data_IF_231673092393
#
_entry.id   IF_231673092393
#
_cell.length_a   1.000
_cell.length_b   1.000
_cell.length_c   1.000
_cell.angle_alpha   90.00
_cell.angle_beta   90.00
_cell.angle_gamma   90.00
#
_symmetry.space_group_name_H-M   'P 1'
#
loop_
_entity.id
_entity.type
_entity.pdbx_description
1 polymer ?
#
# COMPACT_ATOMS: atom_id res chain seq x y z
N UNK A 1 5.55 9.48 19.97
CA UNK A 1 4.72 7.75 19.79
C UNK A 1 4.72 8.23 18.41
N UNK A 2 5.25 7.02 17.72
CA UNK A 2 5.09 6.25 16.35
C UNK A 2 3.42 6.69 15.65
N UNK A 3 3.70 7.59 14.55
CA UNK A 3 2.70 7.92 13.99
C UNK A 3 2.30 7.42 12.72
N UNK A 4 3.67 7.58 11.68
CA UNK A 4 3.16 6.68 10.52
C UNK A 4 3.65 5.21 10.51
N UNK A 5 2.57 4.82 9.79
CA UNK A 5 2.26 2.73 10.25
C UNK A 5 3.68 1.78 9.36
N UNK A 6 3.27 1.14 9.67
CA UNK A 6 4.33 -0.39 9.51
C UNK A 6 3.54 -1.57 8.95
N UNK A 7 3.37 -1.88 7.46
CA UNK A 7 2.51 -3.23 6.69
C UNK A 7 4.18 -4.03 6.68
N UNK A 8 3.62 -5.28 7.52
CA UNK A 8 4.37 -6.19 7.23
C UNK A 8 4.04 -7.33 6.44
N UNK A 9 4.98 -7.56 5.43
CA UNK A 9 4.67 -8.94 4.59
C UNK A 9 4.83 -10.47 5.79
N UNK A 10 3.69 -11.39 5.69
CA UNK A 10 4.29 -12.40 6.71
C UNK A 10 4.19 -13.67 5.60
N UNK A 11 5.43 -14.38 6.10
CA UNK A 11 6.35 -15.71 5.18
C UNK A 11 6.41 -16.55 6.65
N UNK A 12 7.26 -17.55 5.96
CA UNK A 12 7.40 -18.79 7.13
C UNK A 12 8.45 -18.11 8.41
N UNK A 13 8.50 -17.26 8.21
CA UNK A 13 9.11 -16.73 9.40
C UNK A 13 8.60 -16.10 10.51
N UNK A 14 7.62 -15.49 10.18
CA UNK A 14 6.82 -14.79 11.09
C UNK A 14 5.00 -15.17 11.09
N UNK A 15 4.77 -16.78 10.87
CA UNK A 15 3.32 -16.52 10.49
C UNK A 15 3.08 -17.58 12.05
N UNK A 16 3.78 -17.79 12.97
CA UNK A 16 3.46 -17.80 14.31
C UNK A 16 2.52 -17.24 15.33
N UNK A 17 1.61 -17.69 16.00
CA UNK A 17 0.81 -16.24 16.83
C UNK A 17 1.70 -16.24 17.67
N UNK A 18 3.08 -16.47 18.14
CA UNK A 18 3.92 -16.03 19.14
C UNK A 18 4.56 -14.49 18.10
N UNK A 19 5.14 -15.09 17.11
CA UNK A 19 5.88 -14.21 16.45
C UNK A 19 5.13 -12.97 15.92
N UNK A 20 4.09 -13.37 15.31
CA UNK A 20 2.83 -12.14 15.04
C UNK A 20 2.92 -11.53 16.41
N UNK A 21 2.68 -11.75 17.74
CA UNK A 21 2.38 -10.88 18.81
C UNK A 21 3.74 -10.11 19.28
N UNK A 22 5.16 -10.74 18.59
CA UNK A 22 6.15 -9.99 19.03
C UNK A 22 6.62 -8.93 17.84
N UNK A 23 5.76 -8.89 16.66
CA UNK A 23 5.79 -7.74 15.28
C UNK A 23 4.90 -6.83 15.82
N UNK A 24 3.29 -7.47 16.37
CA UNK A 24 2.71 -6.14 16.89
C UNK A 24 2.95 -5.45 18.12
N UNK A 25 3.97 -5.72 19.00
CA UNK A 25 5.04 -4.81 20.16
C UNK A 25 5.91 -4.38 19.84
N UNK A 26 6.78 -4.66 18.08
CA UNK A 26 7.57 -4.05 17.98
C UNK A 26 6.87 -2.93 17.41
N UNK A 27 5.92 -2.85 16.70
CA UNK A 27 5.20 -1.92 15.74
C UNK A 27 4.57 -1.92 14.46
N UNK A 28 3.85 -3.42 14.16
CA UNK A 28 3.63 -3.75 12.93
C UNK A 28 1.91 -3.51 13.32
N UNK A 29 1.06 -2.44 12.21
CA UNK A 29 0.16 -2.00 11.62
C UNK A 29 -1.28 -2.79 11.06
N UNK A 30 -0.04 -3.38 9.96
CA UNK A 30 -0.88 -3.95 8.67
C UNK A 30 -0.37 -5.36 8.40
N UNK A 31 -0.99 -6.79 8.61
CA UNK A 31 -0.20 -7.45 7.94
C UNK A 31 -0.58 -7.85 6.40
N UNK A 32 0.21 -7.85 5.70
CA UNK A 32 0.06 -8.39 4.27
C UNK A 32 0.32 -9.44 4.20
N UNK A 33 -0.51 -9.77 3.33
CA UNK A 33 -0.37 -11.60 2.82
C UNK A 33 -0.01 -11.49 1.38
N UNK A 34 1.00 -12.09 0.84
CA UNK A 34 1.22 -11.91 -0.75
C UNK A 34 0.63 -13.32 -1.55
N UNK A 35 -0.01 -12.97 -2.29
CA UNK A 35 -0.90 -13.95 -2.61
C UNK A 35 -0.08 -14.81 -4.16
N UNK A 36 0.80 -14.06 -4.63
CA UNK A 36 2.05 -14.33 -5.28
C UNK A 36 2.61 -16.17 -4.88
N UNK A 37 2.44 -16.03 -3.76
CA UNK A 37 3.08 -17.55 -2.92
C UNK A 37 2.04 -17.80 -1.84
N UNK A 38 2.06 -19.40 -1.63
CA UNK A 38 1.29 -19.69 -0.61
C UNK A 38 0.34 -20.46 -1.11
N UNK A 39 -0.60 -20.87 0.03
CA UNK A 39 -1.74 -21.30 -0.56
C UNK A 39 -2.91 -20.79 0.38
N UNK A 40 -4.39 -21.42 -0.08
CA UNK A 40 -5.32 -20.89 1.03
C UNK A 40 -5.51 -21.27 2.16
N UNK A 41 -5.00 -22.65 2.68
CA UNK A 41 -4.76 -22.85 4.16
C UNK A 41 -4.00 -22.23 4.67
N UNK A 42 -2.69 -22.34 4.48
CA UNK A 42 -1.31 -21.11 4.82
C UNK A 42 -2.22 -19.90 5.38
N UNK A 43 -2.68 -19.31 4.00
CA UNK A 43 -3.01 -17.61 4.32
C UNK A 43 -3.99 -17.60 5.06
N UNK A 44 -5.47 -18.43 5.13
CA UNK A 44 -5.74 -18.72 6.26
C UNK A 44 -5.76 -18.96 7.63
N UNK A 45 -4.68 -19.75 8.08
CA UNK A 45 -4.07 -19.83 9.41
C UNK A 45 -3.18 -18.49 9.76
N UNK A 46 -2.51 -18.30 8.47
CA UNK A 46 -2.07 -16.80 8.89
C UNK A 46 -2.97 -15.67 9.41
N UNK A 47 -4.37 -15.50 8.95
CA UNK A 47 -5.34 -14.73 9.28
C UNK A 47 -5.45 -15.17 11.27
N UNK A 48 -5.97 -16.03 11.16
CA UNK A 48 -6.29 -17.30 12.50
C UNK A 48 -5.32 -16.58 13.42
N UNK A 49 -3.95 -17.08 12.82
CA UNK A 49 -2.71 -16.69 14.08
C UNK A 49 -3.16 -15.04 14.23
N UNK A 50 -2.95 -14.52 13.69
CA UNK A 50 -2.63 -12.79 13.63
C UNK A 50 -4.09 -12.31 14.65
N UNK A 51 -5.48 -12.75 14.50
CA UNK A 51 -6.68 -12.56 15.48
C UNK A 51 -6.27 -12.86 16.46
N UNK A 52 -5.62 -14.63 17.14
CA UNK A 52 -5.26 -14.74 18.64
C UNK A 52 -4.23 -13.53 19.00
N UNK A 53 -3.33 -13.40 18.15
CA UNK A 53 -1.81 -12.35 18.47
C UNK A 53 -3.53 -10.79 18.95
N UNK A 54 -3.67 -10.62 18.50
CA UNK A 54 -4.72 -9.07 18.73
C UNK A 54 -5.19 -9.39 19.91
N UNK A 55 -5.90 -10.48 20.02
CA UNK A 55 -6.90 -11.12 20.96
C UNK A 55 -5.68 -10.69 22.66
N UNK A 56 -4.67 -12.06 22.00
CA UNK A 56 -3.67 -11.44 23.47
C UNK A 56 -2.78 -10.61 23.95
N UNK A 57 -2.70 -9.87 22.92
CA UNK A 57 -1.67 -8.61 23.47
C UNK A 57 -2.68 -7.46 23.04
N UNK A 58 -4.17 -7.16 23.18
CA UNK A 58 -5.01 -6.14 23.17
C UNK A 58 -4.73 -4.90 21.96
N UNK A 59 -3.78 -5.40 20.73
CA UNK A 59 -3.41 -4.74 20.33
C UNK A 59 -4.29 -4.89 18.46
N UNK A 60 -5.00 -3.72 17.29
CA UNK A 60 -5.41 -4.17 16.84
C UNK A 60 -4.48 -3.76 15.59
N UNK A 61 -4.64 -4.85 14.51
CA UNK A 61 -3.83 -4.65 13.08
C UNK A 61 -4.70 -4.45 12.32
N UNK A 62 -4.65 -4.45 10.89
CA UNK A 62 -5.72 -4.99 9.61
C UNK A 62 -4.53 -5.69 9.24
N UNK A 63 -5.74 -7.00 7.87
CA UNK A 63 -5.37 -7.42 6.63
C UNK A 63 -5.65 -6.89 5.15
N UNK A 64 -4.57 -6.84 4.78
CA UNK A 64 -3.98 -6.85 3.32
C UNK A 64 -3.49 -7.72 2.52
N UNK A 65 -5.13 -8.25 1.64
CA UNK A 65 -4.25 -9.66 0.49
C UNK A 65 -3.98 -8.70 -0.51
N UNK A 66 -2.34 -8.95 -1.20
CA UNK A 66 -1.78 -8.26 -2.58
C UNK A 66 -2.35 -9.61 -3.01
N UNK A 67 -2.62 -9.21 -4.14
CA UNK A 67 -3.19 -9.74 -5.60
C UNK A 67 -1.96 -9.84 -6.57
N UNK A 68 -1.67 -11.47 -7.46
CA UNK A 68 -0.57 -11.43 -7.85
C UNK A 68 -0.77 -10.50 -9.23
N UNK A 69 -2.04 -10.54 -10.17
CA UNK A 69 -2.02 -9.46 -10.66
C UNK A 69 -1.85 -10.40 -11.94
N UNK A 70 -1.95 -9.53 -12.85
CA UNK A 70 -1.95 -9.95 -14.52
C UNK A 70 -0.59 -9.72 -14.79
N UNK A 71 0.64 -10.82 -15.11
CA UNK A 71 2.02 -10.47 -15.78
C UNK A 71 2.25 -11.25 -16.92
N UNK A 72 3.22 -10.66 -17.74
CA UNK A 72 3.71 -11.35 -19.05
C UNK A 72 4.72 -12.30 -18.13
N UNK A 73 5.11 -13.11 -18.59
CA UNK A 73 6.12 -14.21 -17.94
C UNK A 73 6.74 -15.26 -19.41
N UNK A 74 8.15 -15.16 -19.13
CA UNK A 74 8.67 -16.45 -20.32
C UNK A 74 8.29 -17.96 -20.09
N UNK A 75 8.05 -18.96 -20.79
CA UNK A 75 7.57 -20.02 -20.48
C UNK A 75 9.14 -20.96 -20.05
N UNK A 76 8.77 -22.44 -20.43
CA UNK A 76 9.63 -23.18 -20.35
C UNK A 76 11.24 -23.58 -21.02
N UNK A 77 11.80 -23.93 -20.89
CA UNK A 77 13.22 -23.73 -21.28
C UNK A 77 13.89 -25.62 -21.60
N UNK A 78 14.33 -25.73 -22.27
CA UNK A 78 15.08 -26.92 -22.99
C UNK A 78 15.88 -27.43 -21.70
N UNK A 79 15.41 -28.81 -21.35
CA UNK A 79 15.98 -29.38 -19.83
C UNK A 79 16.00 -28.56 -18.59
N UNK A 80 14.94 -27.67 -18.68
CA UNK A 80 14.66 -26.40 -17.51
C UNK A 80 15.91 -25.83 -16.90
N UNK A 81 16.71 -25.64 -17.81
CA UNK A 81 18.28 -25.34 -17.04
C UNK A 81 18.32 -23.65 -17.82
N UNK A 82 18.65 -22.51 -17.21
CA UNK A 82 19.04 -21.22 -17.44
C UNK A 82 19.90 -21.03 -18.93
N UNK A 83 19.73 -20.59 -19.55
CA UNK A 83 20.63 -20.22 -21.16
C UNK A 83 21.03 -18.58 -20.78
N UNK A 84 22.59 -18.73 -21.62
CA UNK A 84 23.06 -17.69 -21.97
C UNK A 84 22.52 -16.92 -22.67
N UNK A 85 22.38 -15.30 -22.54
CA UNK A 85 22.09 -14.81 -23.96
C UNK A 85 23.63 -13.63 -23.83
N UNK A 86 23.86 -13.41 -24.70
CA UNK A 86 25.20 -12.68 -25.25
C UNK A 86 24.21 -10.95 -25.78
N UNK A 87 25.13 -9.80 -25.18
CA UNK A 87 25.14 -8.55 -26.27
C UNK A 87 25.19 -8.84 -27.38
N UNK A 88 24.11 -8.21 -28.51
CA UNK A 88 24.06 -7.69 -30.19
C UNK A 88 23.64 -9.22 -30.49
N UNK A 89 23.54 -10.48 -29.87
CA UNK A 89 22.53 -11.32 -30.42
C UNK A 89 21.35 -11.22 -30.51
N UNK A 90 20.53 -11.94 -31.80
CA UNK A 90 19.28 -11.88 -31.70
C UNK A 90 18.64 -12.66 -31.00
N UNK A 91 17.51 -12.64 -30.39
CA UNK A 91 16.50 -13.14 -29.69
C UNK A 91 15.17 -13.16 -29.64
N UNK A 92 14.27 -14.59 -29.99
CA UNK A 92 12.60 -14.08 -30.49
C UNK A 92 11.94 -14.65 -28.91
N UNK A 93 11.29 -14.03 -28.98
CA UNK A 93 9.96 -14.19 -28.26
C UNK A 93 8.67 -14.67 -29.26
N UNK A 94 7.93 -15.55 -29.08
CA UNK A 94 6.62 -16.30 -29.40
C UNK A 94 5.92 -16.20 -28.63
N UNK A 95 4.31 -16.14 -29.24
CA UNK A 95 2.94 -16.39 -28.27
C UNK A 95 2.54 -17.77 -28.46
N UNK A 96 3.44 -18.73 -29.63
CA UNK A 96 2.95 -20.05 -29.62
C UNK A 96 3.41 -20.77 -28.29
N UNK A 97 2.72 -21.33 -27.49
CA UNK A 97 2.88 -21.29 -25.69
C UNK A 97 3.29 -23.07 -26.32
N UNK A 98 3.66 -23.68 -27.79
CA UNK A 98 3.96 -24.89 -27.80
C UNK A 98 5.28 -25.39 -27.38
N UNK A 99 5.97 -24.38 -27.55
CA UNK A 99 7.14 -23.84 -28.28
C UNK A 99 7.99 -24.21 -26.66
N UNK A 100 9.19 -25.09 -26.15
CA UNK A 100 10.28 -24.85 -25.70
C UNK A 100 11.34 -24.26 -25.89
N UNK A 101 11.74 -23.19 -25.03
CA UNK A 101 12.37 -22.00 -25.56
C UNK A 101 13.90 -22.80 -25.57
N UNK A 102 14.83 -22.18 -26.10
CA UNK A 102 16.47 -22.12 -26.11
C UNK A 102 16.90 -20.77 -26.13
N UNK A 103 18.40 -20.90 -26.15
CA UNK A 103 19.22 -19.46 -27.11
C UNK A 103 18.76 -18.92 -27.71
N UNK A 104 17.61 -19.08 -28.49
CA UNK A 104 17.27 -18.54 -29.39
C UNK A 104 15.99 -18.17 -29.39
N UNK A 105 15.16 -18.44 -28.71
CA UNK A 105 13.60 -18.37 -28.36
C UNK A 105 13.27 -18.80 -27.28
N UNK A 106 12.18 -18.29 -27.20
CA UNK A 106 11.20 -18.61 -25.63
C UNK A 106 9.24 -18.38 -26.00
N UNK A 107 9.08 -18.93 -25.38
CA UNK A 107 7.71 -18.28 -25.62
C UNK A 107 7.15 -17.65 -24.16
N UNK A 108 6.32 -16.93 -24.45
CA UNK A 108 5.40 -15.54 -23.69
C UNK A 108 3.83 -16.48 -22.96
N UNK A 109 3.25 -15.84 -22.10
CA UNK A 109 2.36 -16.45 -21.38
C UNK A 109 1.05 -15.22 -22.34
N UNK A 110 1.51 -14.32 -22.92
CA UNK A 110 0.75 -12.98 -23.33
C UNK A 110 0.48 -13.19 -24.67
N UNK A 111 -0.71 -13.54 -25.41
CA UNK A 111 -1.02 -13.55 -26.74
C UNK A 111 -0.80 -12.07 -27.41
N UNK A 112 -1.54 -11.33 -26.88
CA UNK A 112 -1.32 -9.65 -27.46
C UNK A 112 -0.19 -8.93 -27.26
N UNK A 113 1.09 -10.31 -27.50
CA UNK A 113 3.15 -9.64 -27.40
C UNK A 113 2.63 -8.94 -28.97
N UNK A 114 2.63 -9.67 -30.06
CA UNK A 114 3.03 -9.05 -31.29
C UNK A 114 2.03 -8.29 -31.56
N UNK A 115 0.96 -8.19 -31.32
CA UNK A 115 -0.12 -6.73 -31.63
C UNK A 115 0.48 -5.54 -30.58
N UNK A 116 0.76 -5.64 -29.33
CA UNK A 116 0.88 -4.49 -28.23
C UNK A 116 2.36 -3.78 -28.88
N UNK A 117 3.28 -4.65 -29.08
CA UNK A 117 4.62 -4.20 -29.69
C UNK A 117 4.85 -3.48 -30.96
N UNK A 118 5.52 -2.64 -30.53
CA UNK A 118 6.43 -2.04 -32.16
C UNK A 118 8.14 -2.33 -32.15
N UNK A 119 8.40 -2.07 -33.04
CA UNK A 119 9.70 -2.08 -33.58
C UNK A 119 10.66 -1.02 -33.09
N UNK A 120 11.49 -1.14 -31.96
CA UNK A 120 11.91 0.15 -31.27
C UNK A 120 11.87 -0.04 -29.32
N UNK A 121 10.34 -0.98 -29.73
CA UNK A 121 10.16 -0.76 -28.32
C UNK A 121 11.27 -1.62 -27.00
N UNK A 122 11.22 -1.62 -26.05
CA UNK A 122 12.12 -2.32 -25.10
C UNK A 122 11.35 -3.06 -24.63
N UNK A 123 12.22 -4.29 -24.42
CA UNK A 123 11.56 -5.52 -23.82
C UNK A 123 12.65 -6.04 -22.43
N UNK A 124 11.97 -6.03 -21.22
CA UNK A 124 13.14 -6.62 -20.27
C UNK A 124 12.48 -7.96 -19.83
N UNK A 125 13.64 -8.60 -19.39
CA UNK A 125 13.16 -10.19 -18.55
C UNK A 125 14.36 -10.44 -17.23
N UNK A 126 13.45 -10.69 -15.94
CA UNK A 126 13.88 -10.75 -15.02
C UNK A 126 14.38 -9.28 -14.07
N UNK A 127 13.48 -8.77 -13.63
CA UNK A 127 13.22 -7.92 -13.34
C UNK A 127 14.19 -6.38 -14.12
N UNK A 128 14.62 -6.59 -15.07
CA UNK A 128 15.28 -5.61 -15.67
C UNK A 128 17.20 -6.45 -16.62
N UNK A 129 17.20 -7.85 -15.33
CA UNK A 129 18.38 -8.03 -15.82
C UNK A 129 18.66 -8.52 -17.25
N UNK A 130 18.17 -8.55 -17.84
CA UNK A 130 18.51 -8.18 -19.26
C UNK A 130 17.08 -7.68 -20.01
N UNK A 131 18.11 -6.90 -20.94
CA UNK A 131 17.08 -5.91 -21.65
C UNK A 131 17.37 -5.97 -23.03
N UNK A 132 16.25 -5.90 -23.71
CA UNK A 132 16.28 -6.25 -25.22
C UNK A 132 15.64 -4.88 -26.01
N UNK A 133 15.75 -4.48 -27.40
CA UNK A 133 15.56 -3.92 -28.38
C UNK A 133 14.56 -4.42 -29.59
N UNK A 134 13.26 -4.61 -29.61
CA UNK A 134 12.40 -4.92 -30.67
C UNK A 134 12.72 -5.02 -32.01
N UNK A 135 13.43 -5.48 -32.92
CA UNK A 135 13.83 -5.38 -34.35
C UNK A 135 13.21 -5.57 -35.42
N UNK A 136 11.92 -6.59 -35.27
CA UNK A 136 11.02 -7.19 -36.47
C UNK A 136 10.06 -8.01 -35.77
N UNK A 137 8.49 -7.64 -36.00
CA UNK A 137 7.82 -8.37 -35.72
C UNK A 137 7.07 -9.72 -36.77
N UNK A 138 7.30 -10.97 -37.25
CA UNK A 138 6.52 -11.70 -38.00
C UNK A 138 5.41 -12.74 -37.31
N UNK A 139 4.76 -12.19 -37.72
CA UNK A 139 3.18 -13.59 -37.36
C UNK A 139 3.23 -13.26 -36.23
N UNK A 140 3.55 -14.66 -35.50
CA UNK A 140 3.23 -15.00 -33.76
C UNK A 140 5.00 -14.37 -33.53
N UNK A 141 6.01 -13.72 -34.15
CA UNK A 141 7.18 -13.49 -33.51
C UNK A 141 7.31 -11.98 -33.13
N UNK A 142 8.05 -11.79 -31.85
CA UNK A 142 8.76 -10.84 -31.83
C UNK A 142 10.35 -11.04 -31.80
N UNK A 143 10.94 -10.54 -32.56
CA UNK A 143 12.43 -10.63 -33.21
C UNK A 143 13.31 -9.28 -31.92
N UNK A 144 14.22 -9.42 -31.08
CA UNK A 144 14.65 -8.43 -30.42
C UNK A 144 16.14 -8.49 -30.65
N UNK A 145 16.94 -7.76 -30.44
CA UNK A 145 18.36 -7.64 -30.24
C UNK A 145 18.61 -7.54 -28.57
N UNK A 146 19.39 -8.19 -28.25
CA UNK A 146 19.99 -8.45 -27.21
C UNK A 146 20.70 -7.40 -26.37
N UNK A 147 20.67 -6.28 -25.41
CA UNK A 147 21.20 -5.14 -25.28
C UNK A 147 22.64 -5.40 -24.39
N UNK A 148 22.17 -6.38 -23.57
CA UNK A 148 23.43 -6.68 -22.58
C UNK A 148 23.49 -8.40 -22.06
N UNK A 149 24.76 -9.14 -21.77
CA UNK A 149 24.55 -9.93 -21.12
C UNK A 149 23.70 -10.83 -19.89
N UNK A 150 23.21 -12.04 -19.81
CA UNK A 150 22.51 -12.17 -18.60
C UNK A 150 21.79 -13.52 -19.06
N UNK A 151 22.04 -14.59 -17.56
CA UNK A 151 21.24 -15.83 -17.90
C UNK A 151 19.41 -15.53 -17.80
N UNK A 152 18.91 -16.22 -18.80
CA UNK A 152 17.28 -16.21 -18.73
C UNK A 152 17.00 -17.47 -18.27
N UNK A 153 16.33 -17.60 -17.47
CA UNK A 153 15.44 -18.39 -16.55
C UNK A 153 14.24 -18.88 -17.31
N UNK A 154 13.23 -20.08 -16.58
CA UNK A 154 12.21 -20.03 -17.31
C UNK A 154 11.33 -19.40 -16.47
N UNK A 155 9.97 -18.93 -16.88
CA UNK A 155 8.79 -18.54 -15.83
C UNK A 155 9.64 -17.04 -14.89
N UNK A 156 10.46 -15.90 -16.03
CA UNK A 156 10.61 -15.15 -15.55
C UNK A 156 9.82 -13.67 -15.97
N UNK A 157 9.18 -12.74 -15.38
CA UNK A 157 8.61 -11.71 -15.38
C UNK A 157 9.28 -10.61 -16.99
N UNK A 158 8.06 -10.04 -17.22
CA UNK A 158 8.65 -9.70 -18.73
C UNK A 158 8.14 -8.47 -18.68
N UNK A 159 8.70 -7.31 -18.86
CA UNK A 159 8.33 -6.08 -18.75
C UNK A 159 8.32 -5.39 -20.17
N UNK A 160 6.94 -4.14 -20.43
CA UNK A 160 7.42 -3.82 -21.90
C UNK A 160 6.79 -2.34 -21.14
N UNK A 161 8.50 -1.18 -21.14
CA UNK A 161 8.71 0.02 -20.67
C UNK A 161 7.57 0.95 -21.75
N UNK A 162 7.01 1.55 -21.52
CA UNK A 162 5.78 2.37 -22.14
C UNK A 162 5.18 1.97 -22.76
N UNK A 163 4.67 0.46 -22.94
CA UNK A 163 3.88 -0.01 -23.98
C UNK A 163 2.44 -0.05 -23.06
N UNK A 164 1.06 0.61 -23.87
CA UNK A 164 0.06 0.03 -23.42
C UNK A 164 -0.30 -1.58 -23.73
N UNK A 165 -0.87 -2.43 -22.61
CA UNK A 165 -0.82 -3.67 -22.68
C UNK A 165 -2.35 -4.06 -22.67
N UNK A 166 -2.93 -4.81 -23.35
CA UNK A 166 -4.25 -5.63 -23.14
C UNK A 166 -5.06 -6.24 -22.11
N UNK A 167 -4.03 -6.43 -21.30
CA UNK A 167 -4.56 -7.68 -20.09
C UNK A 167 -5.28 -7.17 -19.72
N UNK A 168 -6.23 -8.33 -19.16
CA UNK A 168 -7.25 -7.94 -18.18
C UNK A 168 -6.87 -7.66 -16.90
N UNK A 169 -8.06 -6.89 -16.08
CA UNK A 169 -7.22 -6.44 -14.58
C UNK A 169 -7.44 -7.49 -13.50
N UNK A 170 -8.27 -8.56 -13.77
CA UNK A 170 -7.83 -9.78 -12.87
C UNK A 170 -8.22 -11.04 -13.72
N UNK A 171 -6.61 -11.54 -13.55
CA UNK A 171 -6.47 -12.79 -13.89
C UNK A 171 -7.32 -14.12 -12.80
N UNK A 172 -7.99 -15.47 -13.53
CA UNK A 172 -8.96 -15.75 -13.06
C UNK A 172 -7.90 -16.63 -11.52
N UNK A 173 -7.37 -16.11 -11.23
CA UNK A 173 -5.98 -16.42 -9.91
C UNK A 173 -6.66 -15.56 -9.07
N UNK A 174 -6.57 -14.08 -9.55
CA UNK A 174 -6.78 -12.89 -8.56
C UNK A 174 -8.41 -12.90 -8.42
N UNK A 175 -9.56 -13.73 -8.78
CA UNK A 175 -10.87 -13.59 -9.11
C UNK A 175 -11.12 -14.59 -7.59
N UNK A 176 -10.19 -15.28 -7.77
CA UNK A 176 -10.60 -16.49 -6.51
C UNK A 176 -9.86 -16.61 -5.30
N UNK A 177 -8.64 -15.27 -5.31
CA UNK A 177 -7.85 -15.06 -4.26
C UNK A 177 -8.76 -13.48 -3.53
N UNK A 178 -9.35 -13.48 -4.61
CA UNK A 178 -10.52 -12.43 -3.67
C UNK A 178 -11.99 -12.64 -3.36
N UNK A 179 -12.49 -13.38 -4.04
CA UNK A 179 -13.43 -14.15 -2.96
C UNK A 179 -12.70 -14.99 -1.69
N UNK A 180 -11.62 -15.69 -1.82
CA UNK A 180 -11.13 -15.96 -0.17
C UNK A 180 -11.17 -14.95 0.47
N UNK A 181 -10.55 -13.30 0.10
CA UNK A 181 -10.61 -12.40 0.84
C UNK A 181 -12.08 -11.64 1.32
N UNK A 182 -13.04 -12.24 0.65
CA UNK A 182 -14.72 -11.25 0.79
C UNK A 182 -14.77 -12.52 2.28
N UNK A 183 -14.43 -13.65 2.14
CA UNK A 183 -14.91 -15.11 2.81
C UNK A 183 -13.83 -14.97 4.57
N UNK A 184 -13.21 -14.26 4.37
CA UNK A 184 -11.49 -14.32 5.38
C UNK A 184 -12.21 -12.72 5.75
N UNK A 185 -13.35 -12.11 5.79
CA UNK A 185 -13.44 -10.30 6.29
C UNK A 185 -11.88 -9.43 6.19
N UNK A 186 -10.77 -9.54 5.08
CA UNK A 186 -9.41 -8.59 5.08
C UNK A 186 -9.52 -7.35 4.50
N UNK A 187 -9.89 -6.24 5.32
CA UNK A 187 -9.37 -5.07 5.33
C UNK A 187 -9.42 -4.07 4.12
N UNK A 188 -8.11 -5.11 3.46
CA UNK A 188 -7.64 -3.76 2.26
C UNK A 188 -7.63 -5.11 1.17
N UNK A 189 -7.64 -4.49 0.15
CA UNK A 189 -7.05 -5.33 -1.04
C UNK A 189 -6.31 -4.37 -1.18
N UNK A 190 -4.60 -5.01 -1.88
CA UNK A 190 -4.03 -4.06 -2.76
C UNK A 190 -3.83 -5.11 -4.29
N UNK A 191 -4.33 -4.45 -5.23
CA UNK A 191 -4.70 -4.58 -6.65
C UNK A 191 -3.20 -4.30 -7.71
N UNK A 192 -2.44 -5.20 -8.02
CA UNK A 192 -1.58 -5.39 -8.39
C UNK A 192 -2.20 -4.98 -10.09
N UNK A 193 -0.69 -4.64 -10.43
CA UNK A 193 -0.71 -3.79 -12.03
C UNK A 193 -1.60 -2.81 -12.48
N UNK A 194 -2.43 -2.08 -11.58
CA UNK A 194 -3.27 -0.88 -12.33
C UNK A 194 -2.65 -0.09 -12.77
N UNK A 195 -3.87 -0.05 -14.33
CA UNK A 195 -3.19 0.94 -15.10
C UNK A 195 -4.56 1.83 -15.34
N UNK A 196 -5.54 1.87 -15.41
CA UNK A 196 -6.22 2.52 -15.63
C UNK A 196 -8.23 2.56 -14.55
N UNK A 197 -8.62 3.71 -14.53
CA UNK A 197 -10.10 3.62 -13.69
C UNK A 197 -10.60 2.37 -13.70
N UNK A 198 -10.81 2.02 -15.00
CA UNK A 198 -12.13 0.61 -14.90
C UNK A 198 -11.28 -0.80 -14.54
N UNK A 199 -10.13 -0.70 -14.28
CA UNK A 199 -9.13 -2.03 -13.65
C UNK A 199 -9.61 -1.53 -12.14
N UNK A 200 -9.64 -0.52 -11.93
CA UNK A 200 -10.12 -0.22 -10.05
C UNK A 200 -11.76 -0.63 -9.86
N UNK A 201 -12.80 -0.10 -11.20
CA UNK A 201 -13.78 -0.57 -10.94
C UNK A 201 -14.32 -2.28 -11.12
N UNK A 202 -13.67 -2.77 -11.94
CA UNK A 202 -13.98 -3.81 -12.04
C UNK A 202 -13.56 -4.73 -10.85
N UNK A 203 -12.37 -4.45 -10.94
CA UNK A 203 -11.97 -4.99 -9.18
C UNK A 203 -13.45 -4.83 -8.01
N UNK A 204 -13.53 -3.64 -7.75
CA UNK A 204 -14.52 -3.13 -7.15
C UNK A 204 -16.07 -3.73 -7.31
N UNK A 205 -16.67 -4.28 -8.27
CA UNK A 205 -17.81 -4.95 -8.89
C UNK A 205 -17.22 -6.30 -8.63
N UNK A 206 -16.62 -6.92 -8.63
CA UNK A 206 -15.83 -8.48 -8.41
C UNK A 206 -15.94 -8.95 -6.62
N UNK A 207 -15.41 -7.65 -5.79
CA UNK A 207 -15.64 -8.07 -4.26
C UNK A 207 -17.09 -7.54 -4.12
N UNK A 208 -17.71 -6.51 -4.57
CA UNK A 208 -19.41 -6.23 -4.23
C UNK A 208 -20.01 -7.23 -4.38
N UNK A 209 -19.58 -8.23 -5.67
CA UNK A 209 -20.69 -9.46 -6.01
C UNK A 209 -20.10 -10.79 -4.67
N UNK A 210 -19.02 -10.35 -4.40
CA UNK A 210 -18.94 -11.86 -3.34
C UNK A 210 -18.88 -11.14 -1.90
N UNK A 211 -19.54 -9.96 -1.72
CA UNK A 211 -19.93 -9.60 -0.28
C UNK A 211 -18.85 -8.64 0.43
N UNK A 212 -17.88 -7.88 -0.55
CA UNK A 212 -16.70 -7.50 -0.58
C UNK A 212 -16.79 -6.11 -0.30
N UNK A 213 -18.34 -5.40 -0.42
CA UNK A 213 -18.35 -3.82 -0.97
C UNK A 213 -17.58 -3.18 0.34
N UNK A 214 -17.48 -3.51 1.52
CA UNK A 214 -16.76 -2.42 2.18
C UNK A 214 -14.93 -2.64 2.44
N UNK A 215 -14.50 -3.59 1.55
CA UNK A 215 -13.18 -3.89 1.61
C UNK A 215 -12.38 -2.70 0.76
N UNK A 216 -11.35 -1.86 1.38
CA UNK A 216 -11.12 -1.17 0.55
C UNK A 216 -10.06 -1.22 -0.46
N UNK A 217 -9.54 -0.52 -2.18
CA UNK A 217 -9.24 -1.34 -3.16
C UNK A 217 -7.73 -0.20 -2.63
N UNK A 218 -6.39 -0.57 -2.29
CA UNK A 218 -5.10 0.17 -2.54
C UNK A 218 -4.63 -0.26 -4.02
N UNK A 219 -4.71 0.40 -4.88
CA UNK A 219 -4.29 0.36 -6.10
C UNK A 219 -2.45 0.26 -6.33
N UNK A 220 -1.92 -0.17 -6.78
CA UNK A 220 -0.23 -0.41 -6.95
C UNK A 220 -0.18 0.41 -8.39
N UNK A 221 1.18 1.25 -8.24
CA UNK A 221 1.48 1.98 -9.34
C UNK A 221 2.65 1.22 -9.38
N UNK A 222 2.78 0.20 -10.70
CA UNK A 222 3.56 -0.41 -11.20
C UNK A 222 4.46 0.19 -12.37
N UNK A 223 3.86 0.36 -13.01
CA UNK A 223 4.33 0.95 -14.71
C UNK A 223 4.06 2.44 -14.96
N UNK A 224 4.09 2.90 -16.39
CA UNK A 224 4.22 3.80 -16.77
C UNK A 224 2.79 4.40 -17.00
N UNK A 225 2.04 3.41 -17.60
CA UNK A 225 0.28 3.80 -17.85
C UNK A 225 -0.09 4.14 -16.61
N UNK A 226 0.16 3.42 -15.60
CA UNK A 226 -0.75 3.32 -13.99
C UNK A 226 -0.45 5.37 -13.54
N UNK A 227 1.24 5.60 -14.01
CA UNK A 227 1.33 7.06 -13.83
C UNK A 227 0.68 7.83 -14.58
N UNK A 228 0.61 7.62 -16.06
CA UNK A 228 -0.21 8.62 -17.11
C UNK A 228 -1.82 8.58 -16.23
N UNK A 229 -2.08 7.63 -15.72
CA UNK A 229 -3.50 7.74 -15.61
C UNK A 229 -3.61 7.96 -14.12
N UNK A 230 -3.19 8.23 -13.68
CA UNK A 230 -2.72 8.17 -11.83
C UNK A 230 -3.72 8.91 -11.25
N UNK A 231 -4.58 10.35 -11.83
CA UNK A 231 -5.22 11.29 -11.03
C UNK A 231 -6.96 10.09 -11.27
N UNK A 232 -7.17 9.81 -12.26
CA UNK A 232 -8.21 8.96 -12.67
C UNK A 232 -8.42 7.47 -11.90
N UNK A 233 -7.49 6.67 -11.42
CA UNK A 233 -7.19 5.35 -10.64
C UNK A 233 -7.13 6.11 -8.71
N UNK A 234 -6.31 7.12 -8.75
CA UNK A 234 -6.75 7.52 -7.70
C UNK A 234 -8.22 8.30 -7.19
N UNK A 235 -8.98 8.41 -7.68
CA UNK A 235 -10.56 8.95 -7.91
C UNK A 235 -11.43 7.75 -7.41
N UNK A 236 -11.33 6.65 -8.17
CA UNK A 236 -11.61 5.52 -8.00
C UNK A 236 -10.81 4.58 -7.32
N UNK A 237 -10.09 4.85 -6.42
CA UNK A 237 -9.15 3.63 -5.15
C UNK A 237 -9.56 4.13 -3.94
N UNK A 238 -9.33 3.67 -2.72
CA UNK A 238 -9.25 3.83 -1.61
C UNK A 238 -7.81 4.65 -1.14
N UNK A 239 -6.99 3.70 -1.27
CA UNK A 239 -6.09 4.45 -1.44
C UNK A 239 -4.71 3.73 -2.53
N UNK A 240 -3.61 4.05 -2.05
CA UNK A 240 -1.85 4.20 -3.71
C UNK A 240 -1.21 2.93 -2.77
N UNK A 241 -0.60 2.49 -3.61
CA UNK A 241 0.70 2.09 -2.94
C UNK A 241 1.59 2.14 -4.19
N UNK A 242 3.00 2.96 -3.38
CA UNK A 242 3.88 3.19 -4.53
C UNK A 242 4.68 1.78 -4.31
N UNK A 243 4.77 1.11 -5.35
CA UNK A 243 5.38 -0.49 -5.76
C UNK A 243 6.74 0.33 -6.50
N UNK A 244 7.99 0.57 -5.34
CA UNK A 244 9.17 1.28 -6.33
C UNK A 244 9.62 0.13 -6.93
N UNK A 245 9.40 -1.19 -6.48
CA UNK A 245 10.67 -2.05 -7.45
C UNK A 245 9.85 -2.47 -8.72
N UNK A 246 8.88 -2.47 -8.85
CA UNK A 246 8.36 -2.82 -10.17
C UNK A 246 8.34 -1.49 -10.90
N UNK A 247 7.84 -0.57 -10.40
CA UNK A 247 8.10 0.77 -11.15
C UNK A 247 9.32 1.33 -11.83
N UNK A 248 10.55 1.11 -10.67
CA UNK A 248 11.57 1.15 -11.31
C UNK A 248 12.13 0.63 -12.06
N UNK A 249 11.76 -0.87 -12.27
CA UNK A 249 11.55 -1.69 -13.43
C UNK A 249 10.74 -0.70 -15.20
N UNK A 250 10.33 -0.28 -15.07
CA UNK A 250 9.21 0.25 -16.10
C UNK A 250 9.29 1.94 -16.16
N UNK A 251 10.04 2.64 -15.52
CA UNK A 251 10.85 3.82 -15.56
C UNK A 251 12.12 4.15 -16.04
N UNK A 252 12.69 5.16 -15.93
CA UNK A 252 13.82 5.63 -15.52
C UNK A 252 13.75 5.85 -13.70
N UNK A 253 15.24 4.74 -13.61
CA UNK A 253 14.84 4.77 -11.90
C UNK A 253 15.42 6.08 -11.28
N UNK A 254 16.01 6.92 -11.82
CA UNK A 254 16.03 8.36 -11.53
C UNK A 254 14.83 9.29 -10.86
N UNK A 255 13.58 8.65 -11.94
CA UNK A 255 12.37 9.02 -11.79
C UNK A 255 11.13 9.07 -10.56
N UNK A 256 11.76 7.60 -9.99
CA UNK A 256 11.13 6.80 -9.36
C UNK A 256 10.33 7.56 -8.21
N UNK A 257 11.68 8.53 -7.64
CA UNK A 257 11.32 9.13 -6.65
C UNK A 257 10.81 10.36 -6.53
N UNK A 258 10.77 11.49 -7.65
CA UNK A 258 9.67 11.75 -8.42
C UNK A 258 8.30 11.63 -8.53
N UNK A 259 7.94 10.22 -9.05
CA UNK A 259 6.88 9.68 -8.97
C UNK A 259 6.04 9.33 -7.42
N UNK A 260 7.27 8.90 -6.45
CA UNK A 260 6.59 9.00 -5.55
C UNK A 260 6.45 10.22 -4.59
N UNK A 261 7.37 10.69 -4.77
CA UNK A 261 6.43 12.60 -4.50
C UNK A 261 5.18 13.32 -4.63
N UNK A 262 5.03 12.93 -5.96
CA UNK A 262 3.56 13.39 -6.62
C UNK A 262 2.73 12.29 -6.00
N UNK A 263 2.49 11.27 -6.37
CA UNK A 263 1.73 10.26 -5.77
C UNK A 263 1.22 10.68 -4.22
N UNK A 264 2.10 10.23 -3.35
CA UNK A 264 1.74 11.00 -1.85
C UNK A 264 1.46 12.42 -1.69
N UNK A 265 2.18 13.38 -2.57
CA UNK A 265 0.92 14.78 -2.12
C UNK A 265 -0.31 13.92 -2.85
N UNK A 266 -0.62 13.92 -3.72
CA UNK A 266 -2.25 13.62 -4.24
C UNK A 266 -2.79 12.56 -3.52
N UNK A 267 -2.53 11.84 -2.85
CA UNK A 267 -3.07 10.91 -2.05
C UNK A 267 -3.46 12.00 -0.51
N UNK A 268 -2.44 12.77 -0.20
CA UNK A 268 -2.75 13.39 1.05
C UNK A 268 -4.00 14.73 0.79
N UNK A 269 -3.80 15.30 -0.54
CA UNK A 269 -4.70 16.31 -1.10
C UNK A 269 -6.44 15.55 -0.85
N UNK A 270 -6.24 14.32 -1.80
CA UNK A 270 -7.95 13.71 -1.62
C UNK A 270 -8.30 13.04 -0.59
N UNK A 271 -7.43 13.29 1.02
CA UNK A 271 -7.69 12.38 1.92
C UNK A 271 -7.38 10.94 1.56
N UNK A 272 -6.66 10.16 0.71
CA UNK A 272 -6.47 8.48 0.60
C UNK A 272 -5.06 8.34 1.44
N UNK A 273 -5.23 7.42 1.39
CA UNK A 273 -4.31 6.54 2.28
C UNK A 273 -2.96 6.17 1.06
N UNK A 274 -1.80 6.55 1.37
CA UNK A 274 -0.51 5.67 0.36
C UNK A 274 0.03 5.00 1.75
N UNK A 275 0.78 3.97 0.59
CA UNK A 275 1.87 3.11 1.40
C UNK A 275 2.93 3.23 0.50
N UNK A 276 4.34 3.68 0.96
CA UNK A 276 5.31 3.41 0.50
C UNK A 276 6.17 2.27 0.14
N UNK A 277 6.38 1.25 -0.30
CA UNK A 277 6.79 -0.11 -1.06
C UNK A 277 7.67 -0.26 -1.27
N UNK A 278 8.71 -2.01 -1.25
CA UNK A 278 9.80 -2.01 -1.76
C UNK A 278 11.15 -1.51 -1.40
N UNK A 279 11.98 -2.55 -1.46
CA UNK A 279 13.72 -2.29 -0.80
C UNK A 279 13.94 -0.86 0.44
N UNK A 280 12.86 -1.08 1.37
CA UNK A 280 12.87 0.11 2.66
C UNK A 280 14.20 -0.67 3.21
N UNK A 281 14.12 -1.62 4.11
CA UNK A 281 15.50 -2.01 4.32
C UNK A 281 15.50 -3.04 3.98
N UNK A 282 16.10 -3.69 3.03
CA UNK A 282 16.20 -4.72 1.93
C UNK A 282 17.30 -5.30 2.61
N UNK A 283 18.94 -4.54 2.81
CA UNK A 283 19.80 -5.30 3.27
C UNK A 283 19.84 -5.68 4.94
N UNK A 284 18.55 -5.53 5.53
CA UNK A 284 17.76 -6.45 6.50
C UNK A 284 17.39 -8.11 6.78
N UNK A 285 17.28 -8.31 5.23
CA UNK A 285 17.23 -9.77 4.62
C UNK A 285 18.10 -10.44 5.34
N UNK A 286 19.03 -10.07 5.36
CA UNK A 286 20.53 -11.16 5.42
C UNK A 286 21.41 -9.94 6.60
N UNK A 287 21.03 -8.95 6.94
CA UNK A 287 22.03 -8.73 8.16
C UNK A 287 21.49 -7.59 9.23
N UNK A 288 21.90 -7.95 10.43
CA UNK A 288 20.71 -7.24 11.62
C UNK A 288 20.70 -5.34 11.40
N UNK A 289 21.40 -5.19 10.62
CA UNK A 289 21.05 -3.46 10.49
C UNK A 289 21.24 -2.89 8.76
N UNK A 290 20.79 -1.83 9.11
CA UNK A 290 20.14 -1.31 7.49
C UNK A 290 21.11 -0.21 7.06
N UNK A 291 21.80 -0.45 6.00
CA UNK A 291 22.69 0.83 5.16
C UNK A 291 21.67 2.04 5.80
N UNK A 292 22.95 2.94 5.92
CA UNK A 292 22.88 4.39 5.97
C UNK A 292 21.47 4.88 4.84
N UNK A 293 21.77 4.60 3.70
CA UNK A 293 21.00 5.34 2.62
C UNK A 293 19.38 4.11 2.50
N UNK A 294 19.34 2.99 2.92
CA UNK A 294 18.21 2.83 3.54
C UNK A 294 17.29 3.54 4.73
N UNK A 295 18.00 3.56 5.75
CA UNK A 295 17.62 4.22 7.03
C UNK A 295 16.92 5.72 6.48
N UNK A 296 17.86 6.57 5.50
CA UNK A 296 17.66 7.57 4.72
C UNK A 296 16.35 7.64 3.75
N UNK A 297 16.05 6.77 2.94
CA UNK A 297 15.15 6.10 2.33
C UNK A 297 13.73 6.34 3.00
N UNK A 298 13.79 5.99 3.80
CA UNK A 298 12.78 5.69 5.32
C UNK A 298 12.55 6.82 5.07
N UNK A 299 13.30 7.53 5.79
CA UNK A 299 13.11 8.62 6.35
C UNK A 299 12.44 9.43 5.95
N UNK A 300 12.92 9.55 4.22
CA UNK A 300 12.64 10.53 2.93
C UNK A 300 10.91 10.42 2.62
N UNK A 301 10.90 9.11 2.63
CA UNK A 301 8.90 8.67 2.12
C UNK A 301 8.35 9.19 3.32
N UNK A 302 8.42 8.98 4.73
CA UNK A 302 7.86 9.77 6.00
C UNK A 302 7.99 11.10 5.90
N UNK A 303 8.86 11.60 5.75
CA UNK A 303 8.92 13.33 5.16
C UNK A 303 7.84 13.64 4.13
N UNK A 304 7.91 13.23 2.99
CA UNK A 304 7.07 13.57 1.86
C UNK A 304 5.42 13.51 2.40
N UNK A 305 5.23 12.63 3.24
CA UNK A 305 4.03 12.31 4.09
C UNK A 305 3.51 11.22 4.01
N UNK A 306 4.08 10.06 3.81
CA UNK A 306 3.51 8.90 3.20
C UNK A 306 2.82 8.24 4.78
N UNK A 307 1.64 7.76 4.46
CA UNK A 307 0.30 7.20 5.66
C UNK A 307 1.66 5.75 6.63
N UNK A 308 2.05 4.77 5.64
CA UNK A 308 3.21 3.89 5.66
C UNK A 308 3.86 3.51 5.46
N UNK A 309 4.75 2.59 5.32
CA UNK A 309 5.95 2.37 5.08
C UNK A 309 5.80 0.71 5.15
N UNK A 310 6.37 0.04 4.46
CA UNK A 310 6.33 -1.38 4.24
C UNK A 310 7.79 -2.21 3.79
N UNK A 311 7.53 -3.60 4.57
CA UNK A 311 8.64 -4.16 4.84
C UNK A 311 7.70 -5.80 3.99
N UNK A 312 9.15 -6.25 2.66
CA UNK A 312 8.60 -7.36 2.20
C UNK A 312 9.34 -8.64 2.66
N UNK A 313 10.51 -9.04 2.29
CA UNK A 313 11.13 -10.31 2.22
C UNK A 313 11.81 -10.01 3.61
N UNK A 314 11.72 -8.47 4.16
CA UNK A 314 12.69 -8.33 5.44
C UNK A 314 11.59 -9.02 6.30
N UNK A 315 10.62 -8.43 6.76
CA UNK A 315 9.49 -9.65 7.68
C UNK A 315 8.95 -10.77 7.50
N UNK A 316 8.69 -11.01 6.10
CA UNK A 316 8.75 -12.62 5.53
C UNK A 316 9.63 -14.19 5.40
N UNK A 317 10.35 -13.30 5.29
CA UNK A 317 11.25 -14.53 5.24
C UNK A 317 12.86 -14.24 5.51
N UNK A 318 13.39 -13.05 5.82
CA UNK A 318 14.78 -12.40 6.22
C UNK A 318 15.07 -13.04 7.39
N UNK A 319 17.06 -12.93 7.85
CA UNK A 319 17.12 -13.19 8.93
C UNK A 319 16.82 -13.12 10.39
N UNK A 320 16.54 -11.46 10.11
CA UNK A 320 16.39 -10.73 11.16
C UNK A 320 14.72 -9.96 11.18
N UNK A 321 13.37 -10.58 10.83
CA UNK A 321 12.18 -9.88 11.01
C UNK A 321 11.55 -9.17 12.28
N UNK A 322 12.07 -9.36 13.30
CA UNK A 322 11.66 -8.42 14.48
C UNK A 322 12.42 -7.39 14.85
N UNK A 323 14.13 -7.33 14.48
CA UNK A 323 14.76 -6.46 14.34
C UNK A 323 14.20 -5.22 12.46
N UNK A 324 13.99 -5.74 11.90
CA UNK A 324 13.29 -5.18 10.73
C UNK A 324 12.17 -4.24 11.33
N UNK A 325 11.02 -4.87 11.86
CA UNK A 325 10.21 -4.40 12.31
C UNK A 325 10.44 -2.65 13.37
N UNK A 326 11.64 -3.14 14.37
CA UNK A 326 12.17 -2.55 15.37
C UNK A 326 12.60 -1.00 15.14
N UNK A 327 13.44 -1.88 14.08
CA UNK A 327 14.69 -0.65 13.67
C UNK A 327 13.44 0.44 12.39
N UNK A 328 12.56 -0.03 11.41
CA UNK A 328 11.88 0.54 10.71
C UNK A 328 11.03 1.97 11.88
N UNK A 329 10.65 1.24 12.87
CA UNK A 329 9.22 1.74 13.80
C UNK A 329 10.70 2.96 14.58
N UNK A 330 11.17 2.56 14.67
CA UNK A 330 12.70 3.62 15.60
C UNK A 330 12.67 4.96 14.43
N UNK A 331 12.92 4.35 13.19
CA UNK A 331 12.84 5.77 12.12
C UNK A 331 12.04 6.05 11.85
N UNK A 332 10.69 5.78 12.06
CA UNK A 332 9.64 6.11 11.90
C UNK A 332 9.26 6.83 13.07
N UNK A 333 9.08 6.73 14.02
CA UNK A 333 9.12 8.01 15.24
C UNK A 333 10.19 8.54 15.34
N UNK A 334 11.34 8.69 14.82
CA UNK A 334 12.12 9.62 15.16
C UNK A 334 12.06 10.69 13.95
N UNK A 335 11.98 10.19 13.01
CA UNK A 335 11.20 11.24 11.86
C UNK A 335 9.90 11.49 12.07
N UNK A 336 8.59 11.24 12.78
CA UNK A 336 7.77 11.70 12.95
C UNK A 336 7.79 13.28 13.90
N UNK A 337 8.57 13.08 14.85
CA UNK A 337 8.93 14.18 16.02
C UNK A 337 9.33 15.49 14.99
N UNK A 338 9.65 15.50 14.08
CA UNK A 338 10.11 16.89 12.86
C UNK A 338 9.35 16.43 12.27
N UNK A 339 7.78 16.35 11.81
CA UNK A 339 7.34 16.53 10.94
C UNK A 339 6.48 18.04 11.84
N UNK A 340 6.51 18.91 11.13
CA UNK A 340 5.20 20.14 11.08
C UNK A 340 4.05 19.50 10.96
N UNK A 341 3.26 20.21 11.10
CA UNK A 341 1.39 20.69 10.08
C UNK A 341 1.85 21.32 9.65
N UNK A 342 0.87 21.05 8.39
CA UNK A 342 0.48 21.09 7.04
C UNK A 342 -0.56 21.71 6.99
N UNK A 343 -0.92 22.89 7.04
CA UNK A 343 -1.44 23.94 7.21
C UNK A 343 -2.10 24.78 6.11
N UNK A 344 -1.02 24.75 5.21
CA UNK A 344 -1.15 25.10 3.70
C UNK A 344 -1.11 23.97 2.86
N UNK A 345 -1.95 23.56 3.04
CA UNK A 345 -2.13 22.20 1.83
C UNK A 345 -2.77 21.87 1.22
N UNK A 346 -3.80 23.68 0.86
CA UNK A 346 -5.13 23.72 0.45
C UNK A 346 -4.57 25.41 -0.13
N UNK A 347 -3.22 25.83 -0.16
CA UNK A 347 -3.22 27.17 -1.14
C UNK A 347 -3.45 27.60 -2.47
N UNK A 348 -4.50 26.47 -3.18
CA UNK A 348 -4.51 26.44 -4.50
C UNK A 348 -5.79 27.43 -4.55
N UNK A 349 -5.85 28.80 -3.68
CA UNK A 349 -6.74 29.67 -3.91
C UNK A 349 -8.30 29.45 -4.29
N UNK A 350 -8.77 28.06 -4.04
CA UNK A 350 -10.22 28.14 -4.15
C UNK A 350 -11.00 27.83 -2.36
N UNK A 351 -12.37 28.06 -2.91
CA UNK A 351 -12.88 28.25 -1.91
C UNK A 351 -13.02 26.81 -0.80
N UNK A 352 -12.67 26.42 0.09
CA UNK A 352 -12.56 25.27 0.94
C UNK A 352 -14.12 24.85 1.59
N UNK A 353 -13.96 23.60 1.34
CA UNK A 353 -15.25 22.66 1.79
C UNK A 353 -15.73 22.95 3.26
N UNK A 354 -16.76 22.88 3.80
CA UNK A 354 -17.26 22.68 5.23
C UNK A 354 -16.50 21.86 5.78
N UNK A 355 -16.06 21.07 5.44
CA UNK A 355 -15.35 19.49 6.23
C UNK A 355 -13.47 19.65 6.09
N UNK A 356 -13.47 20.49 4.99
CA UNK A 356 -11.82 21.01 4.98
C UNK A 356 -11.77 22.25 5.91
N UNK A 357 -12.47 23.27 5.87
CA UNK A 357 -12.78 24.35 6.90
C UNK A 357 -12.38 24.34 8.36
N UNK A 358 -13.35 23.21 8.85
CA UNK A 358 -13.41 22.84 10.35
C UNK A 358 -12.35 21.85 10.74
N UNK A 359 -11.77 21.04 10.00
CA UNK A 359 -10.84 19.98 10.34
C UNK A 359 -9.63 21.00 10.07
N UNK A 360 -9.21 21.73 9.52
CA UNK A 360 -8.04 22.74 9.50
C UNK A 360 -7.68 23.35 10.40
N UNK A 361 -8.92 24.35 10.69
CA UNK A 361 -8.97 24.94 12.27
C UNK A 361 -9.17 24.49 13.13
N UNK A 362 -9.53 23.25 13.36
CA UNK A 362 -9.42 21.54 14.69
C UNK A 362 -7.77 21.65 14.82
N UNK A 363 -6.89 21.66 13.47
CA UNK A 363 -5.35 21.20 13.56
C UNK A 363 -5.16 22.55 14.15
N UNK A 364 -5.32 23.80 13.77
CA UNK A 364 -4.41 24.84 13.83
C UNK A 364 -5.03 25.07 15.23
N UNK A 365 -5.88 24.86 16.00
CA UNK A 365 -6.54 25.12 18.04
C UNK A 365 -5.57 24.32 18.30
N UNK A 366 -5.26 23.00 18.20
CA UNK A 366 -4.79 21.76 18.51
C UNK A 366 -3.27 22.32 18.84
N UNK A 367 -2.67 22.48 17.80
CA UNK A 367 -1.38 23.10 17.87
C UNK A 367 -1.40 24.66 18.73
N UNK A 368 -2.11 25.28 18.49
CA UNK A 368 -2.12 26.65 19.52
C UNK A 368 -2.43 26.62 20.52
N UNK A 369 -2.60 25.58 21.37
CA UNK A 369 -3.63 25.00 22.50
C UNK A 369 -2.05 23.89 23.26
N UNK A 370 -1.79 23.44 22.08
CA UNK A 370 -0.93 22.77 22.92
C UNK A 370 -1.65 21.11 23.04
N UNK A 371 -2.64 21.06 22.30
CA UNK A 371 -3.69 19.93 22.53
C UNK A 371 -2.70 18.56 22.14
N UNK A 372 -3.01 17.40 23.25
CA UNK A 372 -1.63 16.51 22.58
C UNK A 372 -2.95 15.24 21.85
N UNK A 373 -4.08 15.78 22.17
CA UNK A 373 -5.28 14.52 21.25
C UNK A 373 -6.55 15.86 20.65
N UNK A 374 -7.10 15.18 19.04
CA UNK A 374 -7.63 15.66 18.35
C UNK A 374 -8.78 14.47 18.37
N UNK A 375 -9.70 14.56 18.97
CA UNK A 375 -10.77 13.44 18.69
C UNK A 375 -12.03 13.37 17.90
N UNK A 376 -12.40 12.83 17.22
CA UNK A 376 -12.88 12.77 16.00
C UNK A 376 -14.21 11.20 15.68
N UNK A 377 -15.43 12.02 15.66
CA UNK A 377 -16.16 11.15 15.66
C UNK A 377 -16.58 10.86 14.12
N UNK A 378 -16.42 9.16 13.69
CA UNK A 378 -16.42 9.09 12.11
C UNK A 378 -16.88 7.90 11.84
N UNK A 379 -17.91 7.63 11.01
CA UNK A 379 -18.18 6.17 10.76
C UNK A 379 -17.58 5.73 9.72
N UNK A 380 -17.36 5.97 8.46
CA UNK A 380 -16.43 5.39 7.37
C UNK A 380 -14.86 6.67 7.34
N UNK A 381 -14.33 6.76 8.33
CA UNK A 381 -12.94 7.13 8.62
C UNK A 381 -12.75 8.78 7.85
N UNK A 382 -13.97 9.35 7.03
CA UNK A 382 -13.88 9.91 6.60
C UNK A 382 -12.98 11.12 7.21
N UNK A 383 -13.71 11.94 8.01
CA UNK A 383 -13.36 12.90 9.05
C UNK A 383 -12.00 12.39 9.77
N UNK A 384 -11.94 11.56 10.26
CA UNK A 384 -10.31 11.36 10.57
C UNK A 384 -9.23 11.38 9.62
N UNK A 385 -9.24 10.80 8.62
CA UNK A 385 -8.88 11.36 7.27
C UNK A 385 -8.29 12.62 6.72
N UNK A 386 -9.65 13.41 6.59
CA UNK A 386 -9.65 14.67 7.25
C UNK A 386 -8.63 15.83 7.46
N UNK A 387 -8.61 15.31 9.08
CA UNK A 387 -7.81 15.82 10.13
C UNK A 387 -6.36 15.39 9.60
N UNK A 388 -6.11 14.33 9.48
CA UNK A 388 -5.07 13.54 9.08
C UNK A 388 -4.23 14.43 8.30
N UNK A 389 -5.09 14.75 7.01
CA UNK A 389 -4.27 15.69 5.78
C UNK A 389 -3.63 16.53 6.18
N UNK A 390 -4.02 17.22 7.53
CA UNK A 390 -3.12 18.51 7.95
C UNK A 390 -1.66 18.36 8.73
N UNK A 391 -1.50 17.16 9.04
CA UNK A 391 -0.06 16.73 9.97
C UNK A 391 -0.58 17.11 11.10
N UNK A 392 -1.34 17.30 12.01
CA UNK A 392 -1.52 17.71 13.51
C UNK A 392 -0.31 17.09 14.44
N UNK A 393 -0.09 17.53 15.07
CA UNK A 393 1.38 17.12 15.81
C UNK A 393 0.16 16.60 17.33
N UNK A 394 -0.98 16.48 17.59
CA UNK A 394 -1.95 16.02 18.14
C UNK A 394 -2.29 14.74 17.37
N UNK A 395 -2.19 13.26 18.38
CA UNK A 395 -2.95 12.04 17.86
C UNK A 395 -4.03 12.43 17.43
N UNK A 396 -4.87 11.69 16.57
CA UNK A 396 -5.93 11.39 16.34
C UNK A 396 -6.44 10.67 17.02
N UNK A 397 -7.71 10.83 17.59
CA UNK A 397 -8.57 9.21 18.47
C UNK A 397 -9.75 9.46 17.72
N UNK A 398 -10.04 8.66 16.54
CA UNK A 398 -10.88 8.49 15.95
C UNK A 398 -12.35 7.05 16.63
N UNK A 399 -13.48 7.62 16.82
CA UNK A 399 -14.21 7.11 17.78
C UNK A 399 -15.09 6.51 16.41
N UNK A 400 -15.40 5.64 16.50
CA UNK A 400 -16.25 4.74 15.29
C UNK A 400 -17.14 3.56 15.70
N UNK A 401 -18.51 3.50 15.30
CA UNK A 401 -19.27 1.99 16.26
C UNK A 401 -19.28 1.06 14.88
N UNK A 402 -17.90 0.98 13.96
CA UNK A 402 -17.81 0.26 12.67
C UNK A 402 -16.60 -0.57 12.84
N UNK A 403 -16.66 -1.25 13.00
CA UNK A 403 -15.42 -2.33 13.38
C UNK A 403 -14.37 -2.50 11.96
N UNK A 404 -14.95 -2.48 11.19
CA UNK A 404 -14.29 -2.44 9.88
C UNK A 404 -13.45 -0.91 9.54
N UNK A 405 -14.17 0.01 9.89
CA UNK A 405 -13.92 1.37 9.73
C UNK A 405 -12.83 1.17 10.76
N UNK A 406 -12.86 1.11 11.91
CA UNK A 406 -11.64 0.55 12.98
C UNK A 406 -10.67 -0.18 12.64
N UNK A 407 -10.69 -1.09 11.65
CA UNK A 407 -9.57 -1.53 11.00
C UNK A 407 -8.50 -1.08 10.31
N UNK A 408 -9.83 -0.35 9.09
CA UNK A 408 -8.95 0.35 8.06
C UNK A 408 -8.66 1.44 8.46
N UNK A 409 -8.74 1.94 9.56
CA UNK A 409 -7.87 3.69 10.07
C UNK A 409 -6.87 3.18 11.06
N UNK A 410 -6.41 1.82 11.21
CA UNK A 410 -5.12 1.79 11.70
C UNK A 410 -4.00 2.00 10.33
N UNK A 411 -4.32 1.43 9.58
CA UNK A 411 -3.35 2.42 8.38
C UNK A 411 -3.19 3.82 8.13
N UNK A 412 -4.22 4.40 8.24
CA UNK A 412 -4.10 6.11 8.92
C UNK A 412 -3.07 6.92 9.16
N UNK A 413 -2.37 7.35 8.95
CA UNK A 413 -1.07 8.01 9.83
C UNK A 413 -1.32 8.43 10.84
N UNK A 414 -1.14 8.74 12.16
CA UNK A 414 -1.55 9.61 13.36
C UNK A 414 -2.64 9.21 13.86
N UNK A 415 -3.94 8.18 13.65
CA UNK A 415 -4.83 7.92 13.94
C UNK A 415 -5.00 6.46 14.88
N UNK A 416 -5.75 6.76 15.39
CA UNK A 416 -5.76 5.73 16.47
C UNK A 416 -7.56 5.37 16.62
N UNK A 417 -7.77 3.82 15.97
CA UNK A 417 -9.07 3.93 16.13
C UNK A 417 -9.40 3.20 17.01
N UNK A 418 -10.46 3.81 17.55
CA UNK A 418 -11.40 3.08 18.76
C UNK A 418 -12.82 3.19 18.44
N UNK A 419 -13.01 1.60 18.57
CA UNK A 419 -14.71 1.09 18.70
C UNK A 419 -15.26 1.55 19.20
N UNK A 420 -16.29 2.11 19.38
CA UNK A 420 -17.85 2.38 20.53
C UNK A 420 -18.89 1.76 20.14
N UNK A 421 -19.69 1.92 21.19
CA UNK A 421 -21.12 0.63 20.52
C UNK A 421 -22.00 1.38 19.95
N UNK A 422 -22.34 2.93 20.38
CA UNK A 422 -23.09 3.84 19.79
C UNK A 422 -22.52 5.05 20.72
N UNK A 423 -22.78 5.82 19.87
CA UNK A 423 -22.85 7.98 20.14
C UNK A 423 -24.37 8.46 19.61
N UNK A 424 -25.27 8.81 20.28
CA UNK A 424 -26.24 9.04 20.23
C UNK A 424 -27.09 10.71 20.58
N UNK A 425 -25.58 11.25 20.85
CA UNK A 425 -25.78 12.56 20.71
C UNK A 425 -24.11 13.18 20.91
N UNK A 426 -24.37 14.57 20.57
CA UNK A 426 -23.22 15.60 20.91
C UNK A 426 -22.28 15.24 22.19
N UNK A 427 -23.90 15.59 23.08
CA UNK A 427 -22.92 15.39 24.50
C UNK A 427 -23.01 13.98 25.17
N UNK A 428 -23.10 13.12 24.22
CA UNK A 428 -22.63 11.00 24.17
C UNK A 428 -21.20 11.04 23.82
N UNK A 429 -20.94 11.90 22.62
CA UNK A 429 -19.35 12.08 22.03
C UNK A 429 -18.76 12.83 22.95
N UNK A 430 -19.25 14.08 23.44
CA UNK A 430 -17.97 15.07 24.14
C UNK A 430 -17.51 14.25 25.76
N UNK A 431 -18.93 13.48 26.32
CA UNK A 431 -18.43 12.27 27.40
C UNK A 431 -17.62 11.19 26.86
N UNK A 432 -18.39 10.60 25.77
CA UNK A 432 -17.36 9.50 25.60
C UNK A 432 -15.90 9.29 25.23
N UNK A 433 -15.69 10.88 24.21
CA UNK A 433 -14.58 11.16 23.72
C UNK A 433 -13.53 12.00 25.23
N UNK A 434 -13.78 12.05 25.95
CA UNK A 434 -13.51 12.90 27.55
C UNK A 434 -12.62 11.30 28.13
N UNK A 435 -13.33 10.23 28.39
CA UNK A 435 -13.35 9.20 28.89
C UNK A 435 -12.30 8.34 28.12
N UNK A 436 -12.55 7.99 26.94
CA UNK A 436 -11.60 7.36 26.29
C UNK A 436 -10.24 8.15 26.03
N UNK A 437 -10.64 9.77 25.76
CA UNK A 437 -8.94 10.46 26.26
C UNK A 437 -7.84 10.27 26.94
N UNK A 438 -8.64 9.68 28.40
CA UNK A 438 -8.55 9.24 29.91
C UNK A 438 -7.54 8.22 29.85
N UNK A 439 -8.25 7.32 29.31
CA UNK A 439 -8.57 5.58 29.00
C UNK A 439 -7.60 5.22 28.09
N UNK A 440 -7.25 5.63 26.77
CA UNK A 440 -6.21 5.47 26.26
C UNK A 440 -4.46 6.14 26.96
N UNK A 441 -4.45 6.93 27.55
CA UNK A 441 -3.14 7.33 28.52
C UNK A 441 -2.27 8.60 27.12
N UNK A 442 -3.27 8.90 26.24
CA UNK A 442 -2.68 9.70 25.31
C UNK A 442 -2.98 10.74 25.80
N UNK A 443 -3.88 11.11 26.23
CA UNK A 443 -3.70 12.41 27.43
C UNK A 443 -4.45 12.47 28.96
N UNK A 444 -4.14 13.74 29.37
CA UNK A 444 -4.04 13.60 31.52
C UNK A 444 -5.11 14.60 31.47
N UNK A 445 -5.67 14.26 32.77
CA UNK A 445 -6.40 15.57 33.51
C UNK A 445 -5.71 16.72 33.65
N UNK A 446 -6.69 17.83 32.88
CA UNK A 446 -6.28 19.26 32.97
C UNK A 446 -5.33 19.30 31.21
N UNK A 447 -5.50 18.14 31.06
CA UNK A 447 -4.91 18.65 29.77
C UNK A 447 -6.71 19.30 28.58
N UNK A 448 -5.67 19.72 27.37
CA UNK A 448 -7.04 20.55 26.46
C UNK A 448 -6.91 19.37 25.44
N UNK A 449 -8.02 19.10 25.15
CA UNK A 449 -8.30 18.21 23.43
C UNK A 449 -9.31 19.08 22.68
N UNK A 450 -9.24 19.07 21.87
CA UNK A 450 -10.04 19.20 20.58
C UNK A 450 -10.84 18.28 19.95
N UNK A 451 -12.12 19.01 19.71
CA UNK A 451 -13.26 17.43 19.70
C UNK A 451 -13.76 18.18 18.01
N UNK A 452 -13.94 16.65 17.07
CA UNK A 452 -14.50 17.07 15.96
C UNK A 452 -15.28 16.01 15.49
N UNK A 453 -17.10 17.08 14.82
CA UNK A 453 -17.63 15.87 14.57
C UNK A 453 -19.19 16.56 13.51
N UNK A 454 -19.93 15.54 13.13
CA UNK A 454 -20.84 16.32 12.30
C UNK A 454 -21.60 16.70 12.96
N UNK A 455 -22.85 17.19 13.08
CA UNK A 455 -24.31 17.65 13.61
C UNK A 455 -24.77 15.94 13.57
N UNK A 456 -25.68 15.62 14.21
CA UNK A 456 -26.62 14.20 13.74
C UNK A 456 -27.33 14.19 12.65
N UNK A 457 -27.20 14.39 11.36
CA UNK A 457 -27.44 14.77 10.38
C UNK A 457 -26.85 13.36 9.62
N UNK A 458 -27.46 12.64 8.22
CA UNK A 458 -26.77 11.89 7.20
C UNK A 458 -25.10 12.00 7.12
N UNK A 459 -24.70 10.60 7.73
CA UNK A 459 -23.46 10.66 7.08
C UNK A 459 -22.76 11.70 6.38
N UNK A 460 -21.54 12.14 6.49
CA UNK A 460 -20.67 13.07 5.25
C UNK A 460 -20.65 14.24 5.75
N UNK A 461 -21.02 15.08 6.37
CA UNK A 461 -20.66 16.79 7.18
C UNK A 461 -20.15 16.67 8.97
N UNK A 462 -18.94 16.66 8.35
CA UNK A 462 -18.03 17.14 10.04
C UNK A 462 -18.05 18.77 9.58
N UNK A 463 -18.85 18.96 10.39
CA UNK A 463 -19.44 20.86 10.87
C UNK A 463 -18.75 21.29 11.92
N UNK A 464 -18.39 20.50 12.86
CA UNK A 464 -18.24 21.17 14.38
C UNK A 464 -16.89 21.08 15.11
N UNK A 465 -16.47 21.66 15.61
CA UNK A 465 -14.70 21.21 16.42
C UNK A 465 -15.32 22.54 17.55
N UNK A 466 -14.70 21.64 18.47
CA UNK A 466 -14.80 22.01 20.15
C UNK A 466 -13.64 21.99 20.74
N UNK A 467 -13.44 22.98 21.88
CA UNK A 467 -12.12 23.30 22.86
C UNK A 467 -12.56 22.10 24.24
N UNK A 468 -11.96 21.23 24.69
CA UNK A 468 -12.71 20.75 26.28
C UNK A 468 -10.95 20.59 26.94
N UNK A 469 -11.81 20.47 28.48
CA UNK A 469 -10.23 20.52 29.33
C UNK A 469 -10.68 19.19 29.39
N UNK A 470 -9.70 17.98 30.19
CA UNK A 470 -10.49 16.74 30.61
C UNK A 470 -10.20 16.93 31.93
#
# INVERSE_FOLDING_TARGET
>A
MKKTKIVCTIGPKTESEEMLAKMLDAGMNVMRLNFSHGDYAEHGQRIQNLRNAMSKTGKTAAILLDTKGPEIRTMKLEGGNDVSLKAGQTFTFTTDKSVIGNSEMVAVTYEGFTTDLSVGNTVLVDDGLIGMEVTAIEGNKVICKVLNNGDLGENKGVNLPGVSIALPALAEKDKQDLIFGCEQGVDFVAASFIRKRSDVIEIREHLKAHGGENIHIISKIENQEGLNNFDEILEASDGIMVARGDLGVEIPVEEVIFAQKMMIEKCIRARKVVITATQMLDSMIKNPRPTRAEAGDVANAILDGTDAVMLSGESAKGKYPLEAVSIMATICERTDRVMNSRLEFNNDNRKLRITEAVCRGAVETAEKLDAPLIVVATQGGKSARAVRKYFPDATILALTTNEKTAHQLVLSKGVVPQLVKEITSTDDFYRLGKELALQSGLAHKGDVVVMVSGALVPSGTTNTASVHVL
#
